data_IF_265662049830
#
_entry.id   IF_265662049830
#
_cell.length_a   1.000
_cell.length_b   1.000
_cell.length_c   1.000
_cell.angle_alpha   90.00
_cell.angle_beta   90.00
_cell.angle_gamma   90.00
#
_symmetry.space_group_name_H-M   'P 1'
#
loop_
_entity.id
_entity.type
_entity.pdbx_description
1 polymer ?
#
# COMPACT_ATOMS: atom_id res chain seq x y z
N UNK A 1 -30.58 -53.00 31.96
CA UNK A 1 -29.35 -52.49 31.93
C UNK A 1 -29.21 -50.99 30.59
N UNK A 2 -29.96 -50.21 30.80
CA UNK A 2 -28.89 -48.54 31.25
C UNK A 2 -28.23 -48.05 29.92
N UNK A 3 -29.08 -47.63 29.49
CA UNK A 3 -29.50 -46.28 29.03
C UNK A 3 -28.58 -44.96 28.08
N UNK A 4 -28.96 -45.02 27.19
CA UNK A 4 -28.41 -43.68 26.16
C UNK A 4 -28.74 -42.50 27.23
N UNK A 5 -27.91 -41.45 26.97
CA UNK A 5 -27.64 -40.28 27.80
C UNK A 5 -27.35 -39.33 26.66
N UNK A 6 -28.93 -38.66 26.21
CA UNK A 6 -28.57 -37.15 25.44
C UNK A 6 -28.39 -35.84 26.68
N UNK A 7 -27.57 -35.56 26.29
CA UNK A 7 -27.46 -33.75 27.16
C UNK A 7 -28.67 -33.13 26.54
N UNK A 8 -29.53 -32.77 27.28
CA UNK A 8 -30.72 -31.80 26.88
C UNK A 8 -30.17 -30.43 27.82
N UNK A 9 -30.12 -29.19 27.08
CA UNK A 9 -29.84 -27.40 27.97
C UNK A 9 -31.28 -26.95 27.97
N UNK A 10 -31.58 -26.59 29.06
CA UNK A 10 -33.31 -26.11 29.33
C UNK A 10 -32.59 -24.33 28.90
N UNK A 11 -34.11 -24.06 28.31
CA UNK A 11 -34.27 -22.98 28.23
C UNK A 11 -34.46 -22.13 29.70
N UNK A 12 -34.26 -20.96 29.60
CA UNK A 12 -34.86 -20.00 30.50
C UNK A 12 -35.85 -18.68 30.25
N UNK A 13 -37.14 -18.73 30.85
CA UNK A 13 -37.98 -18.28 30.12
C UNK A 13 -38.53 -17.44 31.60
N UNK A 14 -38.44 -16.02 31.67
CA UNK A 14 -39.10 -15.05 32.05
C UNK A 14 -39.14 -14.62 34.23
N UNK A 15 -39.02 -13.49 34.44
CA UNK A 15 -40.48 -12.84 34.70
C UNK A 15 -40.67 -11.50 34.24
N UNK A 16 -41.86 -10.86 33.47
CA UNK A 16 -42.24 -9.47 33.93
C UNK A 16 -42.18 -9.00 35.24
N UNK A 17 -41.64 -7.94 35.15
CA UNK A 17 -42.66 -7.27 36.00
C UNK A 17 -42.50 -5.49 36.09
N UNK A 18 -44.23 -4.86 35.45
CA UNK A 18 -44.29 -3.77 35.27
C UNK A 18 -43.69 -2.46 35.56
N UNK A 19 -43.97 -1.44 34.61
CA UNK A 19 -44.60 0.12 34.45
C UNK A 19 -44.36 1.13 35.32
N UNK A 20 -43.76 2.46 34.95
CA UNK A 20 -43.63 3.21 35.17
C UNK A 20 -44.08 4.34 34.40
N UNK A 21 -45.02 4.99 33.92
CA UNK A 21 -45.51 6.21 32.70
C UNK A 21 -44.91 7.17 33.51
N UNK A 22 -44.35 8.69 32.71
CA UNK A 22 -44.84 9.45 32.08
C UNK A 22 -43.94 10.42 31.55
N UNK A 23 -43.96 11.35 30.83
CA UNK A 23 -43.52 13.09 30.37
C UNK A 23 -42.38 12.69 29.60
N UNK A 24 -42.01 12.96 28.42
CA UNK A 24 -42.42 14.58 27.37
C UNK A 24 -42.97 14.43 26.08
N UNK A 25 -43.85 14.58 25.55
CA UNK A 25 -43.97 14.64 24.09
C UNK A 25 -43.20 15.43 23.31
N UNK A 26 -42.93 15.39 21.77
CA UNK A 26 -42.42 16.34 21.11
C UNK A 26 -41.80 15.65 19.95
N UNK A 27 -42.60 15.35 18.82
CA UNK A 27 -42.09 15.07 17.10
C UNK A 27 -41.66 14.27 16.72
N UNK A 28 -43.08 13.30 16.15
CA UNK A 28 -42.93 12.35 15.19
C UNK A 28 -42.76 12.72 13.95
N UNK A 29 -42.23 12.91 13.05
CA UNK A 29 -42.22 13.48 11.45
C UNK A 29 -42.34 11.85 10.73
N UNK A 30 -43.68 12.45 10.33
CA UNK A 30 -44.01 10.91 9.66
C UNK A 30 -42.86 10.96 8.26
N UNK A 31 -42.05 9.74 8.04
CA UNK A 31 -41.57 9.57 7.13
C UNK A 31 -42.32 9.00 5.92
N UNK A 32 -43.16 9.71 4.70
CA UNK A 32 -43.81 9.28 3.65
C UNK A 32 -42.63 8.44 2.86
N UNK A 33 -42.22 7.21 2.54
CA UNK A 33 -41.86 6.88 1.11
C UNK A 33 -42.96 6.86 -0.14
N UNK A 34 -42.68 7.55 -0.79
CA UNK A 34 -43.00 7.79 -1.98
C UNK A 34 -42.38 6.77 -3.24
N UNK A 35 -42.66 5.78 -4.03
CA UNK A 35 -42.23 5.30 -5.01
C UNK A 35 -41.33 5.92 -6.41
N UNK A 36 -40.89 6.08 -6.41
CA UNK A 36 -39.55 6.76 -7.46
C UNK A 36 -40.30 7.16 -8.84
N UNK A 37 -40.27 8.23 -8.98
CA UNK A 37 -40.24 8.90 -10.66
C UNK A 37 -39.16 8.75 -11.02
N UNK A 38 -38.99 8.48 -12.43
CA UNK A 38 -38.59 7.78 -13.38
C UNK A 38 -37.41 9.19 -13.90
N UNK A 39 -36.83 10.13 -12.71
CA UNK A 39 -35.67 11.07 -13.52
C UNK A 39 -35.05 11.35 -12.04
N UNK A 40 -33.65 10.78 -12.18
CA UNK A 40 -32.97 10.06 -10.87
C UNK A 40 -32.06 11.81 -10.33
N UNK A 41 -33.33 12.04 -9.82
CA UNK A 41 -32.65 13.47 -9.19
C UNK A 41 -32.93 13.58 -7.65
N UNK A 42 -32.57 13.17 -6.46
CA UNK A 42 -32.41 13.33 -5.13
C UNK A 42 -32.67 14.49 -4.75
N UNK A 43 -33.35 15.00 -3.91
CA UNK A 43 -32.82 16.27 -2.98
C UNK A 43 -33.33 16.43 -1.97
N UNK A 44 -31.87 16.94 -0.92
CA UNK A 44 -32.32 16.90 0.62
C UNK A 44 -32.13 18.62 1.09
N UNK A 45 -33.58 18.76 1.88
CA UNK A 45 -33.55 20.55 2.07
C UNK A 45 -33.39 20.15 3.14
N UNK A 46 -32.05 20.84 3.89
CA UNK A 46 -32.03 21.18 5.46
C UNK A 46 -31.48 23.39 5.32
N UNK A 47 -32.17 23.54 6.34
CA UNK A 47 -32.20 24.99 6.48
C UNK A 47 -31.75 26.07 5.32
N UNK A 48 -32.50 26.70 4.57
CA UNK A 48 -32.43 27.66 3.79
C UNK A 48 -31.06 28.44 2.79
N UNK A 49 -29.87 26.79 2.15
CA UNK A 49 -29.19 26.98 1.24
C UNK A 49 -29.22 26.31 0.22
N UNK A 50 -29.73 26.36 -0.50
CA UNK A 50 -29.82 25.85 -2.19
C UNK A 50 -28.95 25.90 -2.49
N UNK A 51 -27.66 24.52 -2.81
CA UNK A 51 -26.29 24.59 -3.52
C UNK A 51 -26.67 23.33 -4.39
N UNK A 52 -26.41 23.44 -5.38
CA UNK A 52 -26.37 22.03 -6.51
C UNK A 52 -25.29 21.38 -6.20
N UNK A 53 -25.82 20.07 -5.68
CA UNK A 53 -25.01 19.16 -5.58
C UNK A 53 -25.50 17.88 -6.62
N UNK A 54 -24.82 18.38 -7.79
CA UNK A 54 -25.23 17.36 -8.90
C UNK A 54 -24.58 17.66 -9.94
N UNK A 55 -23.32 17.05 -10.41
CA UNK A 55 -22.33 16.61 -11.54
C UNK A 55 -21.76 15.42 -11.03
N UNK A 56 -21.63 14.12 -10.55
CA UNK A 56 -20.65 12.66 -10.41
C UNK A 56 -21.58 11.70 -10.66
N UNK A 57 -22.59 11.42 -11.68
CA UNK A 57 -23.17 10.53 -11.86
C UNK A 57 -23.72 10.60 -13.38
N UNK A 58 -22.61 11.11 -14.05
CA UNK A 58 -22.61 9.92 -15.40
C UNK A 58 -20.94 9.53 -16.21
N UNK A 59 -20.24 8.53 -15.48
CA UNK A 59 -19.47 8.26 -15.80
C UNK A 59 -19.62 6.42 -15.75
N UNK A 60 -20.48 6.11 -16.03
CA UNK A 60 -20.66 4.83 -15.98
C UNK A 60 -20.13 4.43 -17.61
N UNK A 61 -19.38 3.22 -17.88
CA UNK A 61 -18.85 2.94 -18.88
C UNK A 61 -17.56 3.49 -19.64
N UNK A 62 -16.72 3.71 -18.36
CA UNK A 62 -14.96 3.97 -19.11
C UNK A 62 -14.89 2.28 -18.62
N UNK A 63 -14.22 1.68 -19.72
CA UNK A 63 -13.65 0.55 -19.54
C UNK A 63 -12.85 -0.28 -18.30
N UNK A 64 -13.83 -0.95 -17.22
CA UNK A 64 -12.87 -1.44 -16.23
C UNK A 64 -12.13 -2.62 -16.44
N UNK A 65 -11.29 -2.99 -17.49
CA UNK A 65 -9.93 -3.65 -17.78
C UNK A 65 -8.94 -3.21 -17.37
N UNK A 66 -8.80 -2.33 -17.70
CA UNK A 66 -7.48 -1.59 -16.87
C UNK A 66 -7.27 -1.53 -15.56
N UNK A 67 -7.60 -0.86 -15.01
CA UNK A 67 -8.01 -1.30 -13.13
C UNK A 67 -8.18 -2.34 -12.91
N UNK A 68 -9.05 -3.51 -13.61
CA UNK A 68 -9.15 -5.14 -13.15
C UNK A 68 -7.32 -5.96 -13.62
N UNK A 69 -6.90 -5.33 -14.30
CA UNK A 69 -5.75 -6.06 -14.87
C UNK A 69 -4.64 -5.19 -13.77
N UNK A 70 -4.69 -4.04 -13.66
CA UNK A 70 -3.36 -3.80 -12.39
C UNK A 70 -3.91 -4.74 -11.02
N UNK A 71 -4.76 -5.03 -10.64
CA UNK A 71 -4.81 -5.65 -9.28
C UNK A 71 -5.26 -7.56 -9.77
N UNK A 72 -5.44 -7.73 -10.57
CA UNK A 72 -5.00 -9.65 -11.32
C UNK A 72 -3.57 -9.91 -11.33
N UNK A 73 -2.48 -8.67 -11.82
CA UNK A 73 -1.02 -9.37 -11.51
C UNK A 73 -0.90 -8.89 -10.43
N UNK A 74 -1.50 -8.99 -9.38
CA UNK A 74 -0.92 -8.80 -7.75
C UNK A 74 -0.30 -9.63 -7.20
N UNK A 75 -0.77 -11.22 -7.44
CA UNK A 75 -0.07 -12.72 -6.83
C UNK A 75 0.58 -12.75 -7.09
N UNK A 76 1.72 -13.31 -6.08
CA UNK A 76 3.43 -14.21 -6.52
C UNK A 76 4.22 -13.42 -7.01
N UNK A 77 4.35 -12.68 -6.63
CA UNK A 77 5.77 -11.70 -7.35
C UNK A 77 6.23 -10.66 -6.36
N UNK A 78 7.95 -11.20 -6.32
CA UNK A 78 8.15 -10.11 -4.99
C UNK A 78 8.76 -9.20 -5.94
N UNK A 79 8.63 -7.70 -5.12
CA UNK A 79 8.27 -6.13 -5.57
C UNK A 79 9.71 -5.88 -4.86
N UNK A 80 10.82 -5.28 -5.09
CA UNK A 80 11.67 -4.45 -4.39
C UNK A 80 11.87 -3.24 -4.97
N UNK A 81 11.58 -2.27 -4.04
CA UNK A 81 11.70 -0.60 -4.40
C UNK A 81 12.80 0.12 -3.68
N UNK A 82 14.04 0.94 -4.42
CA UNK A 82 14.64 1.88 -4.13
C UNK A 82 13.91 2.97 -3.50
N UNK A 83 13.80 3.20 -2.33
CA UNK A 83 13.41 3.87 -1.34
C UNK A 83 14.28 5.59 -0.95
N UNK A 84 14.21 6.38 -2.07
CA UNK A 84 15.16 7.53 -2.04
C UNK A 84 14.30 8.58 -2.91
N UNK A 85 14.62 9.93 -2.88
CA UNK A 85 14.42 10.70 -3.96
C UNK A 85 15.34 11.01 -4.76
N UNK A 86 16.84 10.89 -4.29
CA UNK A 86 17.60 10.88 -5.34
C UNK A 86 17.73 9.94 -6.73
N UNK A 87 17.84 10.49 -7.83
CA UNK A 87 17.61 10.04 -8.99
C UNK A 87 19.03 9.36 -9.72
N UNK A 88 20.46 10.19 -8.80
CA UNK A 88 21.22 9.44 -9.52
C UNK A 88 21.89 8.17 -8.73
N UNK A 89 21.14 7.64 -7.29
CA UNK A 89 20.52 6.25 -7.21
C UNK A 89 19.76 5.32 -8.29
N UNK A 90 18.90 5.79 -8.52
CA UNK A 90 17.68 5.46 -9.68
C UNK A 90 18.81 4.54 -10.89
N UNK A 91 19.43 6.20 -11.64
CA UNK A 91 19.90 5.68 -12.44
C UNK A 91 21.24 4.56 -12.54
N UNK A 92 21.62 4.39 -11.10
CA UNK A 92 22.69 3.22 -10.67
C UNK A 92 22.26 1.65 -10.69
N UNK A 93 21.26 1.75 -10.32
CA UNK A 93 20.50 0.47 -9.27
C UNK A 93 19.05 0.52 -10.74
N UNK A 94 18.39 0.66 -11.05
CA UNK A 94 16.88 -0.12 -11.41
C UNK A 94 17.79 -0.40 -12.95
N UNK A 95 18.37 -0.05 -13.93
CA UNK A 95 18.91 -1.20 -15.04
C UNK A 95 19.43 -2.53 -14.86
N UNK A 96 19.58 -2.55 -13.50
CA UNK A 96 20.12 -3.86 -12.77
C UNK A 96 18.82 -4.97 -13.32
N UNK A 97 17.60 -4.45 -13.00
CA UNK A 97 16.07 -5.23 -13.56
C UNK A 97 15.60 -6.06 -12.10
N UNK A 98 16.88 -5.81 -11.12
CA UNK A 98 16.17 -6.42 -10.11
C UNK A 98 14.99 -5.46 -8.91
N UNK A 99 15.31 -4.23 -9.56
CA UNK A 99 13.90 -3.60 -8.74
C UNK A 99 12.56 -3.19 -9.50
N UNK A 100 11.53 -3.70 -8.93
CA UNK A 100 10.19 -2.92 -9.79
C UNK A 100 9.80 -1.78 -9.75
N UNK A 101 10.51 -0.74 -8.75
CA UNK A 101 9.71 0.25 -8.92
C UNK A 101 10.85 1.47 -7.59
N UNK A 102 10.18 2.59 -7.18
CA UNK A 102 11.13 3.41 -6.52
C UNK A 102 10.02 3.87 -5.25
N UNK A 103 10.35 4.22 -4.10
CA UNK A 103 9.32 4.85 -3.10
C UNK A 103 9.86 6.20 -3.09
N UNK A 104 9.32 7.10 -2.58
CA UNK A 104 9.28 7.95 -2.30
C UNK A 104 8.52 8.95 -0.84
N UNK A 105 9.38 10.03 -0.08
CA UNK A 105 8.33 10.50 0.58
C UNK A 105 8.76 11.85 1.68
N UNK A 106 7.72 12.47 1.95
CA UNK A 106 8.40 14.03 2.30
C UNK A 106 9.77 13.88 2.70
N UNK A 107 10.03 12.85 3.78
CA UNK A 107 11.62 13.18 4.53
C UNK A 107 12.79 12.88 3.43
N UNK A 108 12.37 11.77 2.60
CA UNK A 108 13.41 11.64 1.66
C UNK A 108 13.41 12.61 0.38
N UNK A 109 12.37 13.45 0.03
CA UNK A 109 12.79 14.62 -0.17
C UNK A 109 13.28 15.67 -0.50
N UNK A 110 12.88 16.13 0.90
CA UNK A 110 13.65 17.11 2.05
C UNK A 110 15.44 16.43 2.04
N UNK A 111 15.69 15.05 2.12
CA UNK A 111 17.17 14.21 2.28
C UNK A 111 17.84 14.93 0.99
N UNK A 112 17.38 14.74 -0.24
CA UNK A 112 17.49 14.66 -1.82
C UNK A 112 17.46 16.50 -1.80
N UNK A 113 17.13 16.86 -1.25
CA UNK A 113 16.92 18.34 -1.63
C UNK A 113 15.95 18.93 -2.32
N UNK A 114 15.04 17.61 -2.93
CA UNK A 114 13.89 17.85 -3.59
C UNK A 114 12.50 18.70 -3.31
N UNK A 115 12.00 19.50 -3.84
CA UNK A 115 10.93 20.40 -3.57
C UNK A 115 9.42 19.12 -4.05
N UNK A 116 8.72 19.33 -2.68
CA UNK A 116 7.78 18.60 -2.44
C UNK A 116 6.18 19.34 -3.24
N UNK A 117 6.70 19.80 -4.46
CA UNK A 117 5.75 20.08 -5.63
C UNK A 117 5.17 19.49 -6.58
N UNK A 118 3.58 19.37 -6.84
CA UNK A 118 3.39 18.22 -8.15
C UNK A 118 3.94 18.41 -9.18
N UNK A 119 4.45 19.44 -9.71
CA UNK A 119 5.55 19.52 -11.06
C UNK A 119 6.90 19.31 -10.82
N UNK A 120 7.41 19.20 -9.53
CA UNK A 120 8.68 18.31 -9.65
C UNK A 120 8.56 17.18 -8.99
N UNK A 121 7.47 16.57 -8.77
CA UNK A 121 7.16 14.95 -8.65
C UNK A 121 6.89 14.46 -9.83
N UNK A 122 6.07 14.98 -10.52
CA UNK A 122 5.70 14.78 -12.15
C UNK A 122 7.07 14.38 -12.99
N UNK A 123 7.95 15.47 -12.63
CA UNK A 123 9.54 14.94 -13.15
C UNK A 123 9.95 14.34 -12.79
N UNK A 124 9.96 14.19 -11.63
CA UNK A 124 10.85 12.71 -11.10
C UNK A 124 10.22 11.39 -11.06
N UNK A 125 8.87 11.50 -10.90
CA UNK A 125 8.29 10.50 -11.56
C UNK A 125 8.71 9.44 -13.24
N UNK A 126 8.63 10.49 -14.21
CA UNK A 126 8.53 10.25 -15.41
C UNK A 126 10.35 10.13 -15.57
N UNK A 127 11.07 10.97 -14.61
CA UNK A 127 12.31 10.06 -14.59
C UNK A 127 12.33 8.57 -13.91
N UNK A 128 11.93 8.23 -13.47
CA UNK A 128 11.50 7.12 -12.43
C UNK A 128 11.12 5.94 -13.67
N UNK A 129 10.08 6.26 -14.09
CA UNK A 129 9.84 5.26 -15.61
C UNK A 129 10.55 5.20 -16.65
N UNK A 130 10.97 6.22 -16.90
CA UNK A 130 12.28 6.65 -18.15
C UNK A 130 13.92 5.26 -17.73
N UNK A 131 14.06 4.99 -16.56
CA UNK A 131 14.78 4.42 -15.59
C UNK A 131 14.16 2.91 -15.88
N UNK A 132 13.08 2.69 -16.34
CA UNK A 132 12.40 1.38 -16.09
C UNK A 132 12.27 0.77 -15.03
N UNK A 133 11.63 2.00 -13.99
CA UNK A 133 10.13 1.54 -13.11
C UNK A 133 8.79 1.41 -13.41
N UNK A 134 8.65 0.21 -12.90
CA UNK A 134 6.99 0.09 -13.08
C UNK A 134 6.04 0.47 -12.13
N UNK A 135 6.47 0.87 -11.23
CA UNK A 135 5.31 1.31 -10.04
C UNK A 135 6.31 2.78 -9.35
N UNK A 136 5.76 3.92 -9.03
CA UNK A 136 6.43 4.62 -8.23
C UNK A 136 5.11 5.13 -7.24
N UNK A 137 5.55 5.17 -5.80
CA UNK A 137 4.97 5.64 -4.94
C UNK A 137 5.18 6.78 -3.84
N UNK A 138 4.27 7.69 -4.11
CA UNK A 138 4.25 9.32 -3.93
C UNK A 138 3.72 9.71 -2.64
N UNK A 139 3.77 10.03 -1.83
CA UNK A 139 2.81 10.52 -0.52
C UNK A 139 1.92 11.77 -0.79
N UNK A 140 0.71 11.85 -1.05
CA UNK A 140 0.18 12.45 -0.22
C UNK A 140 0.17 13.69 0.81
N UNK A 141 -0.30 15.00 0.55
CA UNK A 141 -0.01 15.90 1.48
C UNK A 141 -1.53 16.80 1.90
N UNK A 142 -1.38 17.68 2.96
CA UNK A 142 -2.25 18.27 3.42
C UNK A 142 -2.97 18.51 4.65
N UNK A 143 -3.88 19.28 5.33
CA UNK A 143 -4.04 19.65 6.37
C UNK A 143 -5.04 18.81 6.74
N UNK A 144 -6.11 18.96 5.84
CA UNK A 144 -7.62 18.15 5.35
C UNK A 144 -7.54 17.25 4.73
N UNK A 145 -8.69 16.17 5.08
CA UNK A 145 -8.79 15.06 4.16
C UNK A 145 -8.87 15.86 2.51
N UNK A 146 -9.76 16.74 2.58
CA UNK A 146 -10.18 17.35 0.66
C UNK A 146 -9.08 17.85 0.19
N UNK A 147 -8.10 18.48 1.02
CA UNK A 147 -6.41 18.77 0.34
C UNK A 147 -6.02 17.67 0.29
N UNK A 148 -5.72 16.36 1.04
CA UNK A 148 -5.05 15.41 0.58
C UNK A 148 -5.70 14.63 -0.44
N UNK A 149 -6.88 14.17 -0.51
CA UNK A 149 -8.02 13.90 -1.76
C UNK A 149 -7.47 14.51 -2.97
N UNK A 150 -7.47 15.76 -2.82
CA UNK A 150 -6.96 16.59 -4.17
C UNK A 150 -5.55 16.53 -4.25
N UNK A 151 -4.85 16.49 -3.72
CA UNK A 151 -3.36 15.94 -3.67
C UNK A 151 -3.15 15.20 -4.38
N UNK A 152 -3.86 14.47 -3.80
CA UNK A 152 -3.64 12.66 -4.02
C UNK A 152 -3.90 12.12 -5.40
N UNK A 153 -5.00 12.62 -5.64
CA UNK A 153 -5.87 12.52 -7.05
C UNK A 153 -4.77 13.13 -8.10
N UNK A 154 -4.52 14.16 -8.59
CA UNK A 154 -3.58 14.62 -9.21
C UNK A 154 -2.15 14.49 -9.09
N UNK A 155 -1.76 13.39 -7.98
CA UNK A 155 -0.44 12.72 -8.03
C UNK A 155 -0.68 11.12 -9.03
N UNK A 156 -1.99 10.85 -8.81
CA UNK A 156 -2.43 9.63 -9.51
C UNK A 156 -2.55 9.72 -10.99
N UNK A 157 -2.67 11.01 -11.52
CA UNK A 157 -2.74 11.65 -12.88
C UNK A 157 -1.39 11.75 -13.50
N UNK A 158 -0.45 11.92 -12.64
CA UNK A 158 1.03 11.75 -13.44
C UNK A 158 1.31 10.33 -14.01
N UNK A 159 0.77 9.12 -14.15
CA UNK A 159 1.00 8.06 -14.83
C UNK A 159 0.08 7.14 -14.21
N UNK A 160 -1.32 6.88 -14.48
CA UNK A 160 -2.79 6.37 -14.20
C UNK A 160 -2.25 5.27 -14.38
N UNK A 161 -2.25 4.17 -13.37
CA UNK A 161 -2.23 2.70 -12.70
C UNK A 161 -0.86 2.69 -12.29
N UNK A 162 0.08 3.46 -12.35
CA UNK A 162 1.88 3.07 -12.11
C UNK A 162 2.08 3.87 -10.83
N UNK A 163 1.35 5.11 -10.53
CA UNK A 163 1.58 5.40 -9.75
C UNK A 163 0.22 5.18 -8.60
N UNK A 164 1.31 4.70 -6.91
CA UNK A 164 0.64 4.92 -5.59
C UNK A 164 0.61 5.97 -5.07
N UNK A 165 -0.38 6.02 -4.59
CA UNK A 165 -0.57 7.43 -3.67
C UNK A 165 -0.27 6.52 -2.36
N UNK A 166 0.77 7.29 -1.60
CA UNK A 166 1.41 6.82 0.59
C UNK A 166 0.12 8.28 0.68
N UNK A 167 -0.32 7.65 2.00
CA UNK A 167 -1.42 7.95 3.13
C UNK A 167 -0.98 7.54 4.08
N UNK A 168 -0.80 8.38 5.18
CA UNK A 168 -0.22 8.46 6.62
C UNK A 168 -2.24 7.67 7.38
N UNK A 169 -1.14 6.58 8.17
CA UNK A 169 -2.24 5.70 8.91
C UNK A 169 -3.02 6.63 10.44
N UNK A 170 -3.41 7.18 9.73
CA UNK A 170 -4.19 8.56 10.89
C UNK A 170 -5.95 8.16 10.46
N UNK A 171 -6.55 8.67 11.22
CA UNK A 171 -8.30 8.71 10.77
C UNK A 171 -8.45 9.79 9.62
N UNK A 172 -7.87 10.97 9.31
CA UNK A 172 -7.98 11.64 8.44
C UNK A 172 -7.36 10.86 7.22
N UNK A 173 -6.03 10.02 7.47
CA UNK A 173 -5.48 9.60 6.33
C UNK A 173 -6.23 8.25 5.39
N UNK A 174 -7.15 7.88 6.38
CA UNK A 174 -8.16 6.56 6.21
C UNK A 174 -9.40 6.83 5.47
N UNK A 175 -9.62 8.12 5.87
CA UNK A 175 -10.73 8.74 5.00
C UNK A 175 -10.44 8.79 3.62
N UNK A 176 -9.17 9.74 3.40
CA UNK A 176 -8.85 9.87 2.23
C UNK A 176 -8.55 8.55 1.41
N UNK A 177 -8.09 7.87 2.07
CA UNK A 177 -7.80 6.33 1.35
C UNK A 177 -8.50 6.11 0.75
N UNK A 178 -10.22 5.66 1.26
CA UNK A 178 -11.52 5.18 1.00
C UNK A 178 -12.32 6.08 0.01
N UNK A 179 -11.50 7.38 0.01
CA UNK A 179 -12.51 8.36 -0.94
C UNK A 179 -11.34 7.72 -2.22
N UNK A 180 -10.14 7.91 -2.45
CA UNK A 180 -9.11 7.75 -3.68
C UNK A 180 -9.11 6.28 -4.00
N UNK A 181 -9.18 4.99 -3.11
CA UNK A 181 -9.21 3.70 -3.26
C UNK A 181 -10.55 3.42 -3.91
N UNK A 182 -11.61 4.01 -3.48
CA UNK A 182 -13.41 3.56 -4.10
C UNK A 182 -13.34 3.93 -5.65
N UNK A 183 -12.54 5.26 -5.53
CA UNK A 183 -12.03 6.03 -7.04
C UNK A 183 -11.54 5.34 -8.10
N UNK A 184 -10.77 3.94 -7.43
CA UNK A 184 -10.10 3.36 -8.72
C UNK A 184 -8.71 3.42 -8.36
N UNK A 185 -8.00 4.73 -7.44
CA UNK A 185 -6.73 4.92 -6.97
C UNK A 185 -6.06 3.63 -6.16
N UNK A 186 -4.66 3.10 -6.49
CA UNK A 186 -4.14 2.62 -5.76
C UNK A 186 -4.00 3.33 -4.77
N UNK A 187 -3.25 2.85 -3.48
CA UNK A 187 -3.29 3.49 -2.33
C UNK A 187 -2.32 2.18 -1.25
N UNK A 188 -1.38 3.44 -0.68
CA UNK A 188 -0.22 2.67 0.15
C UNK A 188 -0.39 3.41 1.47
N UNK A 189 -1.02 2.65 2.20
CA UNK A 189 -1.43 3.09 4.12
C UNK A 189 0.26 3.24 4.67
N UNK A 190 0.42 4.47 4.79
CA UNK A 190 2.31 4.54 5.04
C UNK A 190 2.04 5.01 6.76
N UNK A 191 3.28 4.40 7.40
CA UNK A 191 3.75 4.88 9.03
C UNK A 191 2.88 3.56 9.50
N UNK A 192 2.78 2.32 9.39
CA UNK A 192 1.96 1.57 9.95
C UNK A 192 3.33 1.03 11.19
N UNK A 193 2.86 0.84 12.19
CA UNK A 193 3.53 0.34 13.96
C UNK A 193 2.78 -0.46 14.26
N UNK A 194 1.46 -1.04 14.18
CA UNK A 194 0.93 -1.75 14.51
C UNK A 194 -0.05 -3.13 14.06
N UNK A 195 -0.33 -4.38 14.09
CA UNK A 195 -1.09 -5.41 13.02
C UNK A 195 -2.55 -4.70 12.83
N UNK A 196 -3.03 -4.17 14.22
CA UNK A 196 -4.57 -3.49 13.61
C UNK A 196 -4.59 -1.88 12.62
N UNK A 197 -3.71 -1.22 12.49
CA UNK A 197 -3.12 -0.78 11.51
C UNK A 197 -3.43 -1.42 9.81
N UNK A 198 -2.55 -2.30 9.85
CA UNK A 198 -2.95 -3.30 8.61
C UNK A 198 -4.38 -3.36 8.30
N UNK A 199 -4.93 -3.99 9.40
CA UNK A 199 -6.51 -4.59 9.37
C UNK A 199 -7.53 -3.48 8.81
N UNK A 200 -6.88 -2.41 9.58
CA UNK A 200 -7.52 -0.84 8.79
C UNK A 200 -7.18 -0.78 7.40
N UNK A 201 -5.74 -0.57 6.97
CA UNK A 201 -5.34 -0.83 5.07
C UNK A 201 -6.24 -1.92 4.72
N UNK A 202 -6.25 -3.43 4.80
CA UNK A 202 -7.50 -4.00 4.49
C UNK A 202 -9.05 -3.10 4.23
N UNK A 203 -9.50 -3.13 5.10
CA UNK A 203 -10.84 -2.44 5.18
C UNK A 203 -10.97 -1.48 4.00
N UNK A 204 -9.87 -0.45 4.16
CA UNK A 204 -10.28 0.64 3.08
C UNK A 204 -9.95 0.39 1.66
N UNK A 205 -9.67 -0.93 1.32
CA UNK A 205 -8.73 -1.40 0.10
C UNK A 205 -7.87 -1.28 -0.29
N UNK A 206 -6.89 -1.13 0.58
CA UNK A 206 -5.72 -0.19 0.59
C UNK A 206 -4.80 -1.33 -0.66
N UNK A 207 -3.54 -1.09 -1.71
CA UNK A 207 -3.20 -1.67 -2.39
C UNK A 207 -2.11 -2.34 -1.46
N UNK A 208 -1.28 -1.30 -0.56
CA UNK A 208 -0.16 -2.10 -0.15
C UNK A 208 -0.47 -1.23 1.87
N UNK A 209 -0.03 -1.79 2.34
CA UNK A 209 0.10 -1.53 4.15
C UNK A 209 1.85 -1.25 4.31
N UNK A 210 2.37 -0.13 4.95
CA UNK A 210 3.95 0.03 4.59
C UNK A 210 4.04 0.06 6.23
N UNK A 211 4.66 -1.15 6.98
CA UNK A 211 5.27 -1.09 8.22
C UNK A 211 6.66 -0.50 8.31
N UNK A 212 7.08 0.05 9.10
CA UNK A 212 8.58 1.06 9.33
C UNK A 212 8.71 -0.02 10.32
N UNK A 213 9.64 -1.07 9.93
CA UNK A 213 10.36 -2.33 11.18
C UNK A 213 11.55 -1.56 11.74
N UNK A 214 12.40 -1.27 11.38
CA UNK A 214 13.72 -0.35 11.81
C UNK A 214 13.26 0.49 12.85
N UNK A 215 11.57 1.29 12.19
CA UNK A 215 11.19 2.16 13.79
C UNK A 215 10.57 1.47 14.82
N UNK A 216 10.02 0.36 14.62
CA UNK A 216 9.33 -0.19 15.39
C UNK A 216 10.02 -1.00 16.13
N UNK A 217 11.47 -1.51 15.63
CA UNK A 217 12.53 -1.97 16.52
C UNK A 217 13.33 -1.05 17.52
N UNK A 218 13.70 0.11 16.63
CA UNK A 218 13.99 1.55 17.83
C UNK A 218 13.14 1.43 18.92
N UNK A 219 11.66 1.40 19.11
CA UNK A 219 10.82 1.30 19.86
C UNK A 219 10.71 0.76 20.78
N UNK A 220 11.70 -0.52 20.41
CA UNK A 220 11.51 -1.87 21.41
C UNK A 220 10.29 -2.75 21.14
N UNK A 221 9.46 -2.76 19.91
CA UNK A 221 8.88 -3.83 19.17
C UNK A 221 9.40 -4.99 19.10
N UNK A 222 8.70 -5.82 18.56
CA UNK A 222 9.27 -6.99 18.08
C UNK A 222 8.60 -7.06 16.16
N UNK A 223 9.59 -6.47 15.92
CA UNK A 223 8.73 -6.03 14.78
C UNK A 223 9.08 -6.95 13.56
N UNK A 224 9.63 -8.16 13.78
CA UNK A 224 9.72 -9.04 13.04
C UNK A 224 8.22 -9.41 12.93
N UNK A 225 8.37 -10.06 14.14
CA UNK A 225 6.90 -10.79 14.50
C UNK A 225 5.78 -10.20 14.10
N UNK A 226 5.93 -8.58 14.44
CA UNK A 226 4.34 -7.73 14.12
C UNK A 226 4.24 -8.15 13.01
N UNK A 227 5.47 -7.93 12.06
CA UNK A 227 5.35 -8.06 10.23
C UNK A 227 4.68 -9.42 10.17
N UNK A 228 5.08 -10.42 10.44
CA UNK A 228 4.82 -11.77 10.38
C UNK A 228 3.43 -11.95 10.47
N UNK A 229 2.90 -11.38 11.81
CA UNK A 229 1.54 -11.80 11.78
C UNK A 229 0.92 -10.77 11.47
N UNK A 230 1.23 -9.99 10.84
CA UNK A 230 0.45 -9.03 9.57
C UNK A 230 0.07 -9.31 8.17
N UNK A 231 1.43 -10.38 7.94
CA UNK A 231 1.53 -11.45 6.94
C UNK A 231 0.37 -12.07 6.84
N UNK A 232 0.11 -12.97 7.86
CA UNK A 232 -0.63 -14.04 8.58
C UNK A 232 -2.05 -13.35 8.48
N UNK A 233 -2.10 -12.52 8.70
CA UNK A 233 -3.56 -11.43 8.97
C UNK A 233 -4.02 -11.76 7.35
N UNK A 234 -3.28 -11.08 6.72
CA UNK A 234 -3.89 -10.46 5.31
C UNK A 234 -4.09 -11.53 4.77
N UNK A 235 -3.30 -12.68 4.88
CA UNK A 235 -3.83 -14.01 4.10
C UNK A 235 -4.85 -14.95 4.98
N UNK A 236 -5.38 -14.52 6.02
CA UNK A 236 -6.16 -15.04 6.35
C UNK A 236 -7.80 -14.13 6.79
N UNK A 237 -7.69 -13.26 6.31
CA UNK A 237 -8.61 -12.46 5.93
C UNK A 237 -9.04 -12.41 3.82
N UNK A 238 -7.96 -13.43 3.46
CA UNK A 238 -7.85 -13.11 2.09
C UNK A 238 -7.67 -12.37 1.26
N UNK A 239 -7.49 -10.96 1.45
CA UNK A 239 -7.12 -9.88 1.02
C UNK A 239 -6.08 -10.26 -0.11
N UNK A 240 -5.69 -8.87 -0.90
CA UNK A 240 -4.86 -9.01 -2.03
C UNK A 240 -4.32 -7.68 -2.01
N UNK A 241 -4.04 -7.42 -0.68
CA UNK A 241 -3.17 -6.12 0.09
C UNK A 241 -1.97 -6.52 0.28
N UNK A 242 -1.16 -6.11 -0.29
CA UNK A 242 0.47 -6.50 0.01
C UNK A 242 0.87 -5.39 1.41
N UNK A 243 1.94 -5.99 1.89
CA UNK A 243 3.20 -5.04 2.74
C UNK A 243 4.13 -5.03 1.94
N UNK A 244 4.05 -3.41 2.49
CA UNK A 244 5.49 -3.32 2.03
C UNK A 244 6.90 -2.62 2.86
N UNK A 245 6.97 -3.78 3.38
CA UNK A 245 8.11 -3.27 4.43
C UNK A 245 9.17 -2.45 4.31
N UNK A 246 8.93 -1.55 4.87
CA UNK A 246 10.07 0.15 4.57
C UNK A 246 10.72 0.08 6.41
N UNK A 247 12.00 1.40 5.90
CA UNK A 247 12.80 1.63 7.07
C UNK A 247 13.97 0.32 7.44
N UNK A 248 14.08 -0.25 6.58
CA UNK A 248 14.93 -1.68 6.64
C UNK A 248 16.12 -1.37 6.73
N UNK A 249 16.94 -1.75 7.94
CA UNK A 249 18.42 -1.70 8.25
C UNK A 249 19.64 -2.78 7.38
N UNK A 250 18.89 -4.32 7.20
CA UNK A 250 19.98 -5.04 6.78
C UNK A 250 19.03 -6.16 6.26
N UNK A 251 20.11 -6.26 4.88
CA UNK A 251 19.50 -7.25 4.17
C UNK A 251 19.13 -9.14 4.99
N UNK A 252 19.70 -9.59 5.58
CA UNK A 252 18.92 -10.43 6.23
C UNK A 252 17.32 -9.73 6.65
N UNK A 253 17.10 -9.05 7.08
CA UNK A 253 15.56 -8.82 7.33
C UNK A 253 14.22 -9.12 6.07
N UNK A 254 14.99 -8.96 5.09
CA UNK A 254 14.64 -8.33 3.71
C UNK A 254 14.20 -10.37 3.10
N UNK A 255 15.44 -11.12 3.48
CA UNK A 255 15.45 -12.16 3.27
C UNK A 255 14.63 -13.12 4.16
N UNK A 256 14.75 -12.63 5.19
CA UNK A 256 14.14 -13.29 6.60
C UNK A 256 12.65 -13.06 6.61
N UNK A 257 11.93 -12.07 6.32
CA UNK A 257 10.47 -11.75 5.44
C UNK A 257 9.98 -12.10 4.64
N UNK A 258 10.64 -12.58 3.20
CA UNK A 258 10.44 -12.63 2.40
C UNK A 258 10.46 -14.68 2.22
N UNK A 259 10.86 -15.33 3.49
CA UNK A 259 10.64 -16.52 3.41
C UNK A 259 9.70 -17.08 4.29
N UNK A 260 8.94 -15.66 4.96
CA UNK A 260 7.96 -15.98 5.55
C UNK A 260 6.52 -15.23 4.32
N UNK A 261 6.94 -15.25 3.65
CA UNK A 261 5.44 -14.85 2.11
C UNK A 261 5.45 -13.08 2.54
N UNK A 262 6.10 -12.61 2.95
CA UNK A 262 6.07 -10.91 2.50
C UNK A 262 6.63 -10.40 1.48
N UNK A 263 6.11 -10.32 0.41
CA UNK A 263 6.42 -10.09 -1.35
C UNK A 263 7.00 -8.53 -1.51
N UNK A 264 6.72 -7.52 -0.64
CA UNK A 264 7.39 -6.21 -0.72
C UNK A 264 8.40 -5.44 -0.18
N UNK A 265 9.14 -4.84 -0.28
CA UNK A 265 10.26 -4.05 0.44
C UNK A 265 10.74 -2.65 -0.10
N UNK A 266 10.63 -1.67 0.54
CA UNK A 266 11.21 -0.58 0.56
C UNK A 266 12.32 -0.03 1.01
N UNK A 267 13.50 -0.34 0.15
CA UNK A 267 15.10 -0.68 0.67
C UNK A 267 16.08 0.99 0.45
N UNK A 268 16.26 1.30 1.36
CA UNK A 268 17.12 2.11 1.26
C UNK A 268 18.59 2.40 0.63
N UNK A 269 18.59 3.63 -0.03
CA UNK A 269 20.46 2.80 -0.89
C UNK A 269 21.17 2.08 0.00
N UNK A 270 21.67 2.23 1.41
CA UNK A 270 22.84 2.03 1.57
C UNK A 270 22.15 0.42 1.98
N UNK A 271 21.46 -0.32 1.68
CA UNK A 271 20.40 -1.51 1.92
C UNK A 271 21.11 -2.19 0.90
N UNK A 272 20.27 -1.14 -0.57
CA UNK A 272 20.28 -2.11 -1.49
C UNK A 272 21.57 -1.83 -2.06
N UNK A 273 23.05 -1.20 -1.74
CA UNK A 273 24.44 -1.49 -2.06
C UNK A 273 24.70 -2.47 -1.47
N UNK A 274 24.45 -3.09 -0.58
CA UNK A 274 25.03 -4.33 0.33
C UNK A 274 24.05 -5.80 -0.25
N UNK A 275 22.88 -5.12 -0.90
CA UNK A 275 22.05 -6.44 -1.83
C UNK A 275 22.99 -7.04 -3.30
N UNK A 276 23.89 -6.13 -3.47
CA UNK A 276 24.92 -6.64 -5.11
C UNK A 276 25.99 -7.05 -4.47
N UNK A 277 26.52 -6.82 -3.27
CA UNK A 277 28.16 -6.85 -2.28
C UNK A 277 28.31 -8.60 -2.09
N UNK A 278 29.10 -9.11 -2.54
CA UNK A 278 29.42 -10.75 -1.91
C UNK A 278 30.90 -10.83 -2.13
N UNK A 279 31.82 -10.92 -1.49
CA UNK A 279 33.21 -10.76 -1.53
C UNK A 279 33.91 -12.35 -2.49
N UNK A 280 32.97 -13.86 -1.76
CA UNK A 280 33.07 -14.60 -2.87
C UNK A 280 32.82 -14.63 -3.80
N UNK A 281 31.48 -13.81 -3.85
CA UNK A 281 31.22 -13.67 -5.70
C UNK A 281 32.24 -12.93 -6.41
N UNK A 282 32.56 -11.76 -6.33
CA UNK A 282 33.84 -10.90 -6.75
C UNK A 282 34.78 -12.21 -6.98
N UNK A 283 35.49 -12.98 -5.76
CA UNK A 283 36.63 -13.66 -6.20
C UNK A 283 36.54 -14.76 -7.09
N UNK A 284 35.48 -15.26 -7.08
CA UNK A 284 34.73 -16.68 -8.09
C UNK A 284 35.03 -15.95 -9.67
N UNK A 285 34.03 -14.44 -9.85
CA UNK A 285 34.34 -14.08 -11.23
C UNK A 285 35.78 -13.43 -11.80
N UNK A 286 36.43 -12.97 -10.84
CA UNK A 286 37.79 -13.36 -11.12
C UNK A 286 38.38 -14.19 -11.58
N UNK A 287 38.30 -15.69 -10.92
CA UNK A 287 38.84 -16.63 -10.92
C UNK A 287 38.78 -17.12 -12.25
N UNK A 288 37.14 -16.96 -12.44
CA UNK A 288 36.87 -17.29 -14.10
C UNK A 288 37.21 -16.51 -15.36
N UNK A 289 37.68 -15.33 -15.12
CA UNK A 289 38.23 -14.25 -16.23
C UNK A 289 39.96 -14.67 -16.08
N UNK A 290 40.34 -15.17 -14.85
CA UNK A 290 41.71 -15.71 -15.00
C UNK A 290 41.94 -16.62 -15.75
N UNK A 291 40.93 -17.58 -15.77
CA UNK A 291 40.82 -19.03 -16.35
C UNK A 291 40.85 -18.62 -17.88
N UNK A 292 40.00 -17.98 -18.23
CA UNK A 292 39.74 -17.64 -19.74
C UNK A 292 40.92 -17.13 -20.34
N UNK A 293 41.87 -16.31 -19.51
CA UNK A 293 43.07 -15.91 -20.11
C UNK A 293 43.99 -16.82 -20.25
N UNK A 294 44.23 -17.59 -19.25
CA UNK A 294 45.25 -19.05 -19.55
C UNK A 294 44.84 -19.82 -20.91
N UNK A 295 43.61 -19.87 -21.06
CA UNK A 295 42.96 -20.64 -22.20
C UNK A 295 43.48 -19.96 -23.34
N UNK A 296 42.79 -19.21 -23.44
CA UNK A 296 43.24 -18.62 -24.98
C UNK A 296 45.17 -18.60 -25.42
N UNK A 297 45.77 -17.94 -24.12
CA UNK A 297 47.07 -18.13 -24.53
C UNK A 297 47.66 -19.31 -24.73
N UNK A 298 47.13 -20.67 -24.43
CA UNK A 298 47.46 -22.08 -24.37
C UNK A 298 47.38 -22.36 -26.26
N UNK A 299 46.03 -22.14 -26.34
CA UNK A 299 45.69 -21.97 -27.72
C UNK A 299 46.40 -21.30 -28.72
N UNK A 300 46.94 -19.83 -28.50
CA UNK A 300 48.41 -19.27 -28.94
C UNK A 300 49.58 -19.87 -29.32
N UNK A 301 50.02 -20.85 -28.40
CA UNK A 301 50.99 -21.66 -28.68
C UNK A 301 51.09 -23.04 -29.38
N UNK A 302 50.04 -23.64 -29.78
CA UNK A 302 49.66 -24.68 -30.16
C UNK A 302 49.96 -24.54 -31.64
N UNK A 303 50.13 -23.31 -32.36
CA UNK A 303 49.52 -22.69 -33.51
C UNK A 303 50.92 -22.59 -34.00
N UNK A 304 52.29 -22.52 -33.61
CA UNK A 304 53.41 -22.53 -34.07
C UNK A 304 54.47 -23.83 -34.42
#
# INVERSE_FOLDING_TARGET
>A
MATSAMLHVPGAVLPDSKVSSSFFAGNSANLVLQPASSSGRDFVSIAGRTRLVGAWASAQHADNSAAQNVCENYKGRLRLFIDTADSKSWQRWLPSGAFYGVTTNPLLLERANVRCELKTLSELANRAFDLGAEEVQIQTWGQTVEEMVNTGSKLAEINPGAIVVKIPTTKNGLVTASHLAKSGIPVTMTGVYSVHQALLAVGVGAAYAAPYLGRMVALGKPGMEDIQEMQQMVGGVKSDMRLLVASIKDVKQITGLAARGVESFAIPVPVVEKLFQDGDTEKAAAEFEDAVSRTLEMSASTST
#
